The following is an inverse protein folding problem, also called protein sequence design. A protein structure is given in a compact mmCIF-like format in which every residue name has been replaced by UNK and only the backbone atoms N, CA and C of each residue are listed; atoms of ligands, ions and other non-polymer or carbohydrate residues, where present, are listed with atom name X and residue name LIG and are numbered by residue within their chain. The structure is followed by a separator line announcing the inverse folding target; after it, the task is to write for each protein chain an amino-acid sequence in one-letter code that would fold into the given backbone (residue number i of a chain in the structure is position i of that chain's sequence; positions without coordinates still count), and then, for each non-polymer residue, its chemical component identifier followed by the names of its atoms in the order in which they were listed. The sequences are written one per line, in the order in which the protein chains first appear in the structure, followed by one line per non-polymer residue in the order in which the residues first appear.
data_IF_947786661152
#
_entry.id   IF_947786661152
#
_cell.length_a   1.000
_cell.length_b   1.000
_cell.length_c   1.000
_cell.angle_alpha   90.00
_cell.angle_beta   90.00
_cell.angle_gamma   90.00
#
_symmetry.space_group_name_H-M   'P 1'
#
loop_
_entity.id
_entity.type
_entity.pdbx_description
1 polymer ?
#
# COMPACT_ATOMS: atom_id res chain seq x y z
N UNK A 1 10.81 -30.27 -4.42
CA UNK A 1 10.86 -28.37 -4.37
C UNK A 1 9.51 -27.84 -4.96
N UNK A 2 8.68 -27.93 -4.60
CA UNK A 2 7.48 -27.36 -5.22
C UNK A 2 7.26 -25.75 -4.98
N UNK A 3 7.31 -25.19 -6.31
CA UNK A 3 7.12 -23.93 -6.43
C UNK A 3 5.92 -23.45 -5.97
N UNK A 4 5.51 -22.93 -4.69
CA UNK A 4 4.21 -22.49 -4.24
C UNK A 4 4.41 -21.40 -5.41
N UNK A 5 3.19 -21.13 -5.86
CA UNK A 5 2.73 -19.99 -7.06
C UNK A 5 2.33 -18.97 -5.76
N UNK A 6 3.03 -17.84 -5.91
CA UNK A 6 2.36 -16.62 -4.84
C UNK A 6 0.92 -16.44 -4.84
N UNK A 7 0.40 -16.79 -5.89
CA UNK A 7 -1.73 -17.00 -6.00
C UNK A 7 -1.82 -18.13 -4.76
N UNK A 8 -1.30 -19.32 -4.65
CA UNK A 8 -1.59 -19.98 -3.82
C UNK A 8 -1.20 -19.69 -2.29
N UNK A 9 -0.61 -19.36 -2.43
CA UNK A 9 0.24 -18.73 -1.01
C UNK A 9 -1.00 -17.63 -0.61
N UNK A 10 -1.39 -16.69 -1.21
CA UNK A 10 -2.62 -15.70 -1.11
C UNK A 10 -4.05 -16.52 -0.78
N UNK A 11 -4.21 -16.86 -1.35
CA UNK A 11 -5.33 -18.51 -1.10
C UNK A 11 -5.06 -18.97 0.22
N UNK A 12 -4.25 -19.61 0.57
CA UNK A 12 -3.60 -20.16 1.47
C UNK A 12 -4.23 -18.89 3.47
N UNK A 13 -3.94 -17.55 2.94
CA UNK A 13 -3.80 -16.74 4.29
C UNK A 13 -5.01 -16.11 4.36
N UNK A 14 -6.19 -16.42 3.33
CA UNK A 14 -7.60 -16.10 3.88
C UNK A 14 -8.08 -17.17 4.99
N UNK A 15 -7.05 -18.24 4.98
CA UNK A 15 -8.32 -19.04 5.91
C UNK A 15 -7.68 -18.96 7.43
N UNK A 16 -6.80 -18.29 7.99
CA UNK A 16 -6.28 -17.88 9.59
C UNK A 16 -7.04 -17.43 9.84
N UNK A 17 -8.45 -16.98 10.33
CA UNK A 17 -9.58 -16.29 11.03
C UNK A 17 -10.50 -17.13 11.79
N UNK A 18 -10.44 -18.30 11.75
CA UNK A 18 -11.65 -18.95 12.31
C UNK A 18 -10.81 -20.38 14.28
N UNK A 19 -9.91 -19.97 14.63
CA UNK A 19 -10.75 -21.15 15.91
C UNK A 19 -9.85 -20.00 17.51
N UNK A 20 -11.20 -19.66 18.47
CA UNK A 20 -11.10 -19.33 19.49
C UNK A 20 -12.08 -20.59 20.21
N UNK A 21 -11.86 -21.74 20.51
CA UNK A 21 -12.79 -22.46 21.76
C UNK A 21 -12.00 -23.60 22.09
N UNK A 22 -11.19 -23.41 23.55
CA UNK A 22 -10.70 -24.76 24.61
C UNK A 22 -11.50 -26.01 24.61
N UNK A 23 -10.58 -26.97 25.06
CA UNK A 23 -10.82 -28.12 26.23
C UNK A 23 -9.43 -28.49 26.44
N UNK A 24 -9.76 -29.46 27.69
CA UNK A 24 -8.42 -29.63 28.74
C UNK A 24 -7.92 -30.66 29.06
N UNK A 25 -7.07 -31.16 29.58
CA UNK A 25 -7.18 -33.20 30.42
C UNK A 25 -6.15 -33.95 29.59
N UNK A 26 -5.23 -34.92 29.83
CA UNK A 26 -4.29 -35.20 31.05
C UNK A 26 -3.34 -35.93 30.68
N UNK A 27 -1.93 -36.05 31.45
CA UNK A 27 -0.67 -36.91 31.42
C UNK A 27 -1.20 -38.23 31.45
N UNK A 28 0.16 -39.42 30.57
CA UNK A 28 1.59 -39.29 31.16
C UNK A 28 2.24 -40.42 30.26
N UNK A 29 3.43 -40.87 30.27
CA UNK A 29 4.53 -41.25 29.10
C UNK A 29 4.80 -42.54 29.03
N UNK A 30 5.00 -43.03 27.74
CA UNK A 30 5.98 -44.43 27.22
C UNK A 30 6.83 -43.88 26.28
N UNK A 31 7.97 -43.51 26.05
CA UNK A 31 9.42 -44.22 25.27
C UNK A 31 8.97 -44.16 23.70
N UNK A 32 10.07 -43.25 22.86
CA UNK A 32 10.89 -43.35 22.02
C UNK A 32 10.37 -43.69 20.82
N UNK A 33 9.87 -43.06 20.04
CA UNK A 33 10.26 -42.93 18.43
C UNK A 33 10.36 -41.72 18.24
N UNK A 34 11.21 -41.58 16.33
CA UNK A 34 12.11 -40.69 16.02
C UNK A 34 11.47 -39.61 15.55
N UNK A 35 12.00 -38.41 15.56
CA UNK A 35 11.23 -37.03 15.76
C UNK A 35 10.43 -36.96 14.50
N UNK A 36 9.24 -37.63 13.86
CA UNK A 36 8.20 -36.99 12.62
C UNK A 36 8.14 -35.79 12.98
N UNK A 37 8.09 -34.78 12.60
CA UNK A 37 7.61 -33.10 13.36
C UNK A 37 6.48 -33.69 12.68
N UNK A 38 5.27 -33.10 13.30
CA UNK A 38 4.02 -33.31 12.91
C UNK A 38 3.71 -32.09 12.25
N UNK A 39 3.47 -32.22 11.00
CA UNK A 39 2.44 -30.98 10.01
C UNK A 39 1.35 -30.69 10.82
N UNK A 40 0.98 -29.23 10.91
CA UNK A 40 -0.01 -28.39 11.60
C UNK A 40 -1.37 -28.99 10.38
N UNK A 41 -2.16 -30.08 11.12
CA UNK A 41 -3.78 -30.55 10.21
C UNK A 41 -4.03 -29.00 10.01
N UNK A 42 -3.73 -28.85 8.46
CA UNK A 42 -4.93 -27.68 7.67
C UNK A 42 -6.54 -28.50 7.61
N UNK A 43 -7.41 -27.49 8.23
CA UNK A 43 -8.73 -28.03 8.33
C UNK A 43 -9.16 -27.31 7.53
N UNK A 44 -9.20 -28.15 6.49
CA UNK A 44 -9.08 -28.00 4.34
C UNK A 44 -10.83 -27.41 4.03
N UNK A 45 -10.38 -25.45 4.28
CA UNK A 45 -11.53 -24.96 3.67
C UNK A 45 -11.34 -24.76 2.22
N UNK A 46 -12.33 -25.62 1.72
CA UNK A 46 -12.09 -26.11 0.20
C UNK A 46 -12.47 -24.74 -0.26
N UNK A 47 -11.82 -23.89 -0.99
CA UNK A 47 -12.11 -22.52 -1.79
C UNK A 47 -12.52 -23.15 -3.20
N UNK A 48 -13.48 -22.82 -3.48
CA UNK A 48 -14.32 -22.93 -5.14
C UNK A 48 -13.73 -21.77 -5.62
N UNK A 49 -12.86 -22.19 -6.87
CA UNK A 49 -11.97 -21.09 -7.27
C UNK A 49 -13.05 -21.08 -8.77
N UNK A 50 -13.81 -19.72 -8.90
CA UNK A 50 -14.84 -19.99 -10.16
C UNK A 50 -14.31 -19.99 -11.92
N UNK A 51 -15.19 -20.40 -12.66
CA UNK A 51 -14.60 -20.65 -13.90
C UNK A 51 -13.95 -19.28 -14.28
N UNK A 52 -12.96 -19.35 -15.39
CA UNK A 52 -11.99 -18.08 -15.84
C UNK A 52 -12.91 -17.44 -16.49
N UNK A 53 -13.36 -16.01 -16.59
CA UNK A 53 -14.36 -14.77 -17.14
C UNK A 53 -13.95 -15.21 -18.36
N UNK A 54 -12.51 -14.90 -18.74
CA UNK A 54 -12.27 -14.72 -19.99
C UNK A 54 -10.82 -15.17 -20.28
N UNK A 55 -10.28 -16.35 -21.54
CA UNK A 55 -8.90 -16.87 -21.67
C UNK A 55 -7.87 -16.20 -21.55
N UNK A 56 -7.27 -16.41 -20.43
CA UNK A 56 -5.85 -15.72 -19.47
C UNK A 56 -5.93 -14.91 -18.63
N UNK A 57 -7.21 -14.83 -18.43
CA UNK A 57 -7.40 -13.63 -17.28
C UNK A 57 -6.61 -14.29 -15.62
N UNK A 58 -6.53 -15.43 -15.80
CA UNK A 58 -5.63 -16.19 -14.68
C UNK A 58 -4.54 -15.58 -14.82
N UNK A 59 -3.65 -16.12 -15.51
CA UNK A 59 -2.43 -15.86 -16.15
C UNK A 59 -2.15 -14.34 -15.83
N UNK A 60 -3.67 -12.76 -16.31
CA UNK A 60 -2.94 -11.85 -15.60
C UNK A 60 -2.77 -11.14 -14.17
N UNK A 61 -4.20 -12.06 -13.94
CA UNK A 61 -3.88 -12.06 -12.47
C UNK A 61 -2.43 -12.54 -11.58
N UNK A 62 -1.96 -13.52 -12.19
CA UNK A 62 -0.57 -13.85 -11.38
C UNK A 62 0.25 -12.99 -11.95
N UNK A 63 0.27 -12.38 -13.18
CA UNK A 63 1.42 -11.28 -13.36
C UNK A 63 1.47 -9.79 -12.64
N UNK A 64 -0.11 -9.71 -12.21
CA UNK A 64 -0.14 -8.53 -11.45
C UNK A 64 -0.12 -8.81 -9.42
N UNK A 65 0.15 -9.92 -9.02
CA UNK A 65 0.81 -10.64 -7.73
C UNK A 65 1.95 -10.47 -8.08
N UNK A 66 2.83 -10.87 -9.20
CA UNK A 66 4.25 -10.65 -9.56
C UNK A 66 4.64 -9.13 -9.23
N UNK A 67 3.50 -8.40 -9.22
CA UNK A 67 3.92 -7.14 -9.16
C UNK A 67 4.24 -6.03 -7.71
N UNK A 68 4.25 -7.27 -6.85
CA UNK A 68 4.10 -7.41 -5.43
C UNK A 68 5.43 -7.98 -4.67
N UNK A 69 6.18 -7.63 -4.23
CA UNK A 69 6.76 -8.47 -3.08
C UNK A 69 5.62 -9.33 -2.20
N UNK A 70 6.16 -10.76 -1.79
CA UNK A 70 5.50 -11.46 -1.21
C UNK A 70 4.86 -10.68 -0.14
N UNK A 71 5.40 -10.18 1.21
CA UNK A 71 5.26 -9.75 2.26
C UNK A 71 4.15 -8.45 2.16
N UNK A 72 4.47 -7.68 1.30
CA UNK A 72 3.28 -6.81 1.03
C UNK A 72 1.74 -7.11 0.35
N UNK A 73 1.79 -8.16 -1.08
CA UNK A 73 0.49 -9.01 -1.17
C UNK A 73 -0.26 -9.50 0.13
N UNK A 74 0.49 -10.84 1.06
CA UNK A 74 0.30 -11.01 2.14
C UNK A 74 -0.36 -10.10 3.15
N UNK A 75 0.13 -8.75 3.50
CA UNK A 75 -0.24 -7.60 3.96
C UNK A 75 -1.90 -7.13 3.76
N UNK A 76 -1.58 -6.66 2.14
CA UNK A 76 -2.71 -5.90 1.35
C UNK A 76 -4.01 -6.72 1.28
N UNK A 77 -3.95 -7.92 1.51
CA UNK A 77 -4.75 -8.93 1.04
C UNK A 77 -5.13 -8.99 2.91
N UNK A 78 -4.82 -9.37 3.66
CA UNK A 78 -5.16 -9.60 5.51
C UNK A 78 -5.55 -8.04 5.62
N UNK A 79 -5.28 -6.83 5.37
CA UNK A 79 -5.81 -5.34 5.47
C UNK A 79 -7.72 -5.87 4.98
N UNK A 80 -8.28 -6.40 4.05
CA UNK A 80 -9.51 -6.49 3.08
C UNK A 80 -10.17 -7.15 3.96
N UNK A 81 -9.77 -7.82 5.26
CA UNK A 81 -10.77 -8.64 6.03
C UNK A 81 -10.45 -7.88 7.43
N UNK A 82 -9.18 -7.79 7.99
CA UNK A 82 -9.22 -6.88 9.19
C UNK A 82 -8.57 -5.33 8.90
N UNK A 83 -8.21 -5.26 10.27
CA UNK A 83 -8.28 -3.46 10.33
C UNK A 83 -6.57 -3.54 10.22
N UNK A 84 -6.20 -3.72 9.51
CA UNK A 84 -4.64 -3.47 9.73
C UNK A 84 -3.99 -2.56 8.94
N UNK A 85 -3.36 -1.78 9.25
CA UNK A 85 -2.60 -0.84 8.38
C UNK A 85 -1.68 -1.48 7.55
N UNK A 86 -0.99 -0.88 6.22
CA UNK A 86 0.20 -1.57 5.45
C UNK A 86 0.93 -0.34 5.73
N UNK A 87 2.43 -0.84 5.49
CA UNK A 87 3.52 -0.32 5.52
C UNK A 87 3.39 1.10 4.54
N UNK A 88 4.67 2.06 4.41
CA UNK A 88 4.55 2.87 3.70
C UNK A 88 5.15 2.24 2.38
N UNK A 89 5.86 1.26 2.19
CA UNK A 89 6.70 0.49 1.20
C UNK A 89 5.86 -0.33 0.85
N UNK A 90 4.54 -0.93 1.48
CA UNK A 90 3.74 -1.87 0.94
C UNK A 90 2.46 -0.86 -0.23
N UNK A 91 2.12 -0.04 0.80
CA UNK A 91 1.46 1.25 -0.08
C UNK A 91 2.44 1.56 -1.30
N UNK A 92 3.65 1.83 -1.43
CA UNK A 92 4.11 2.54 -2.94
C UNK A 92 4.02 1.00 -3.87
N UNK A 93 4.23 -0.19 -3.38
CA UNK A 93 4.30 -1.56 -4.16
C UNK A 93 2.78 -1.34 -5.19
N UNK A 94 1.85 -1.56 -3.84
CA UNK A 94 0.27 -1.56 -4.70
C UNK A 94 0.33 -0.36 -5.42
N UNK A 95 0.20 1.28 -5.19
CA UNK A 95 0.36 2.01 -6.69
C UNK A 95 1.23 2.32 -7.61
N UNK A 96 2.70 1.77 -7.02
CA UNK A 96 3.36 1.98 -8.50
C UNK A 96 3.76 0.89 -9.01
N UNK A 97 3.69 0.12 -8.40
CA UNK A 97 4.11 -1.76 -8.60
C UNK A 97 3.13 -2.12 -9.70
N UNK A 98 2.48 -2.86 -8.48
CA UNK A 98 0.83 -3.33 -8.97
C UNK A 98 -0.12 -2.54 -9.95
N UNK A 99 -0.36 -1.28 -9.68
CA UNK A 99 -0.80 -0.39 -9.83
C UNK A 99 -2.89 -0.57 -10.05
N UNK A 100 -2.86 0.89 -10.67
CA UNK A 100 -4.48 0.54 -10.97
C UNK A 100 -5.39 -0.82 -11.14
N UNK A 101 -5.17 -1.30 -12.07
CA UNK A 101 -6.16 -2.29 -13.15
C UNK A 101 -5.67 -3.54 -12.09
N UNK A 102 -4.40 -3.88 -12.15
CA UNK A 102 -4.66 -5.62 -11.34
C UNK A 102 -5.09 -5.30 -9.89
N UNK A 103 -4.91 -4.33 -8.91
CA UNK A 103 -5.88 -4.22 -8.23
C UNK A 103 -7.46 -4.08 -7.75
N UNK A 104 -7.87 -3.69 -9.23
CA UNK A 104 -9.08 -3.99 -8.95
C UNK A 104 -9.47 -5.31 -9.70
N UNK A 105 -9.01 -5.97 -10.46
CA UNK A 105 -9.43 -7.12 -11.50
C UNK A 105 -9.23 -8.49 -10.35
N UNK A 106 -8.09 -7.72 -8.87
CA UNK A 106 -7.75 -8.89 -8.23
C UNK A 106 -8.82 -8.71 -6.80
N UNK A 107 -9.36 -7.86 -6.70
CA UNK A 107 -10.81 -7.02 -5.95
C UNK A 107 -11.73 -7.69 -6.90
N UNK A 108 -11.96 -7.79 -7.95
CA UNK A 108 -13.09 -8.78 -8.43
C UNK A 108 -13.03 -9.98 -8.83
N UNK A 109 -11.73 -10.40 -8.61
CA UNK A 109 -11.42 -11.97 -8.56
C UNK A 109 -11.88 -12.64 -6.97
N UNK A 110 -11.33 -11.74 -5.81
CA UNK A 110 -12.14 -12.17 -4.54
C UNK A 110 -13.51 -11.86 -4.53
N UNK A 111 -14.33 -10.98 -4.93
CA UNK A 111 -15.77 -11.19 -4.94
C UNK A 111 -16.10 -12.29 -6.22
N UNK A 112 -15.76 -12.51 -6.69
CA UNK A 112 -16.26 -14.02 -7.81
C UNK A 112 -15.90 -15.17 -6.98
N UNK A 113 -15.14 -14.92 -5.92
CA UNK A 113 -14.65 -16.47 -4.91
C UNK A 113 -16.37 -16.47 -4.14
N UNK A 114 -17.14 -17.81 -4.31
CA UNK A 114 -18.44 -17.75 -3.44
C UNK A 114 -18.13 -17.64 -2.01
N UNK A 115 -17.33 -18.14 -1.54
CA UNK A 115 -16.75 -18.11 -0.33
C UNK A 115 -16.78 -16.81 0.39
N UNK A 116 -16.52 -16.02 -0.06
CA UNK A 116 -16.32 -14.49 0.41
C UNK A 116 -17.24 -13.53 -0.22
N UNK A 117 -18.51 -14.26 -1.19
CA UNK A 117 -20.10 -13.49 -1.38
C UNK A 117 -20.46 -12.39 -0.35
N UNK A 118 -20.57 -12.87 0.67
CA UNK A 118 -20.38 -12.50 2.05
C UNK A 118 -19.82 -11.18 2.44
N UNK A 119 -18.76 -11.01 2.35
CA UNK A 119 -17.49 -10.20 2.49
C UNK A 119 -16.95 -9.20 1.69
N UNK A 120 -18.46 -9.54 0.36
CA UNK A 120 -18.10 -8.16 -1.30
C UNK A 120 -18.36 -6.78 -1.35
N UNK A 121 -19.07 -6.62 -0.61
CA UNK A 121 -18.92 -5.24 0.46
C UNK A 121 -17.86 -4.72 0.90
N UNK A 122 -17.24 -5.61 1.86
CA UNK A 122 -16.40 -4.87 2.77
C UNK A 122 -14.87 -4.94 1.61
N UNK A 123 -14.96 -5.92 1.13
CA UNK A 123 -13.88 -6.21 0.17
C UNK A 123 -13.36 -5.20 -0.65
N UNK A 124 -14.44 -4.55 -1.33
CA UNK A 124 -14.98 -3.60 -2.18
C UNK A 124 -13.91 -1.91 -1.15
N UNK A 125 -14.72 -1.53 -0.36
CA UNK A 125 -14.70 -0.52 0.53
C UNK A 125 -13.48 -0.53 1.21
N UNK A 126 -12.72 -1.55 1.44
CA UNK A 126 -11.47 -1.80 2.13
C UNK A 126 -10.49 -1.69 1.24
N UNK A 127 -10.76 -2.54 -0.14
CA UNK A 127 -9.68 -1.98 -1.32
C UNK A 127 -9.55 -1.03 -1.86
N UNK A 128 -10.46 0.00 -1.51
CA UNK A 128 -10.84 1.31 -2.51
C UNK A 128 -10.18 1.88 -1.94
N UNK A 129 -10.22 1.83 -0.17
CA UNK A 129 -9.87 3.05 0.88
C UNK A 129 -8.62 2.62 0.91
N UNK A 130 -7.31 1.04 0.93
CA UNK A 130 -6.09 1.25 0.82
C UNK A 130 -5.46 1.77 -0.12
N UNK A 131 -6.04 1.94 -1.66
CA UNK A 131 -5.49 2.76 -2.83
C UNK A 131 -5.35 3.60 -2.59
N UNK A 132 -6.58 4.17 -1.74
CA UNK A 132 -6.67 5.94 -1.84
C UNK A 132 -6.02 6.88 -0.84
N UNK A 133 -5.75 6.03 0.42
CA UNK A 133 -4.95 6.13 1.58
C UNK A 133 -3.39 5.88 0.78
N UNK A 134 -2.94 5.67 0.40
CA UNK A 134 -1.64 4.77 -0.60
C UNK A 134 -1.49 5.80 -1.54
N UNK A 135 -2.01 6.20 -2.39
CA UNK A 135 -2.26 7.36 -3.24
C UNK A 135 -2.12 9.00 -2.94
N UNK A 136 -2.47 9.14 -1.81
CA UNK A 136 -2.29 10.03 -0.61
C UNK A 136 -0.28 10.04 -0.24
N UNK A 137 0.02 9.16 0.25
CA UNK A 137 1.00 8.98 0.89
C UNK A 137 2.15 8.39 -0.92
N UNK A 138 1.73 8.44 -1.83
CA UNK A 138 2.20 8.38 -3.24
C UNK A 138 2.92 8.89 -3.90
N UNK A 139 2.54 10.53 -3.05
CA UNK A 139 3.22 11.72 -3.64
C UNK A 139 5.06 11.71 -3.90
N UNK A 140 5.66 11.51 -4.67
CA UNK A 140 7.27 11.99 -5.14
C UNK A 140 7.77 12.09 -3.41
N UNK A 141 8.26 11.90 -2.66
CA UNK A 141 9.09 12.19 -1.17
C UNK A 141 9.25 14.17 -1.35
N UNK A 142 7.75 14.27 -0.86
CA UNK A 142 8.13 16.10 -0.79
C UNK A 142 8.15 16.01 1.09
N UNK A 143 8.87 16.70 1.64
CA UNK A 143 8.99 16.82 2.60
C UNK A 143 7.93 16.87 3.71
N UNK A 144 8.00 16.14 4.57
CA UNK A 144 7.07 16.50 5.77
C UNK A 144 5.98 17.77 5.66
N UNK A 145 4.42 17.54 4.86
CA UNK A 145 4.12 18.84 5.43
C UNK A 145 4.23 19.89 5.79
N UNK A 146 4.31 19.76 7.61
CA UNK A 146 5.19 20.46 8.28
C UNK A 146 5.89 21.47 7.93
N UNK A 147 7.14 21.05 7.21
CA UNK A 147 8.22 21.49 6.10
C UNK A 147 7.95 21.96 4.75
N UNK A 148 7.00 21.57 4.67
CA UNK A 148 6.82 22.35 3.33
C UNK A 148 5.67 23.47 3.44
N UNK A 149 5.08 23.46 4.69
CA UNK A 149 4.24 25.15 4.92
C UNK A 149 5.49 25.75 5.59
N UNK A 150 6.50 25.68 6.13
CA UNK A 150 7.58 26.47 6.43
C UNK A 150 8.33 27.00 5.77
N UNK A 151 8.54 25.62 4.45
CA UNK A 151 9.36 26.04 3.34
C UNK A 151 8.45 27.28 2.37
N UNK A 152 7.51 27.14 2.17
CA UNK A 152 6.42 27.71 1.28
C UNK A 152 6.05 29.25 2.13
N UNK A 153 6.28 29.27 3.31
CA UNK A 153 6.55 31.09 4.18
C UNK A 153 8.08 31.68 4.59
N UNK A 154 8.86 30.51 4.27
CA UNK A 154 9.89 31.38 3.67
C UNK A 154 10.65 31.62 2.72
N UNK A 155 10.04 30.78 1.83
CA UNK A 155 10.25 31.63 0.48
C UNK A 155 9.11 32.71 0.12
N UNK A 156 8.41 32.66 0.69
CA UNK A 156 7.29 34.37 0.64
C UNK A 156 8.08 35.39 1.20
N UNK A 157 8.31 35.09 2.25
CA UNK A 157 9.49 35.74 3.48
C UNK A 157 10.34 36.30 2.04
N UNK A 158 11.10 35.60 1.31
CA UNK A 158 12.05 36.05 0.94
C UNK A 158 11.62 36.78 -0.20
N UNK A 159 10.66 36.11 -1.28
CA UNK A 159 10.42 36.72 -1.89
C UNK A 159 9.64 38.68 -1.83
N UNK A 160 8.95 38.84 -0.55
CA UNK A 160 8.82 39.98 -0.35
C UNK A 160 9.88 40.70 0.47
N UNK A 161 11.20 40.24 1.16
CA UNK A 161 12.51 40.89 1.30
C UNK A 161 13.27 41.22 -0.13
N UNK A 162 13.14 40.55 -1.09
CA UNK A 162 13.36 40.63 -2.32
C UNK A 162 12.66 42.62 -3.23
N UNK A 163 11.39 42.39 -2.93
CA UNK A 163 10.84 43.35 -3.25
C UNK A 163 10.65 44.59 -2.78
N UNK A 164 11.48 44.77 -1.16
CA UNK A 164 11.88 45.98 -0.39
C UNK A 164 13.05 46.18 -0.93
N UNK A 165 13.94 45.31 -1.34
CA UNK A 165 15.32 45.74 -1.93
C UNK A 165 15.38 46.36 -3.02
N UNK A 166 14.05 45.70 -4.02
CA UNK A 166 13.87 46.64 -5.39
C UNK A 166 13.42 48.07 -5.23
N UNK A 167 12.40 47.90 -4.23
CA UNK A 167 12.14 49.21 -4.04
C UNK A 167 12.92 50.49 -3.28
N UNK A 168 13.74 50.19 -2.24
CA UNK A 168 14.90 50.64 -2.01
C UNK A 168 15.69 51.11 -2.80
N UNK A 169 16.31 50.65 -3.78
CA UNK A 169 17.09 51.08 -4.83
C UNK A 169 16.30 52.28 -5.79
N UNK A 170 15.06 51.78 -6.08
CA UNK A 170 14.79 52.65 -7.17
C UNK A 170 14.41 54.02 -6.31
N UNK A 171 14.14 53.89 -4.95
CA UNK A 171 13.78 54.86 -4.32
C UNK A 171 15.38 56.11 -3.98
N UNK A 172 16.28 55.71 -4.68
CA UNK A 172 17.89 56.26 -4.78
C UNK A 172 17.34 57.30 -5.64
N UNK A 173 17.69 58.78 -4.71
CA UNK A 173 17.66 60.08 -6.02
C UNK A 173 18.73 59.66 -6.98
N UNK A 174 18.26 59.59 -8.40
CA UNK A 174 18.72 59.79 -9.41
C UNK A 174 19.68 60.93 -9.39
N UNK A 175 20.35 61.13 -8.95
CA UNK A 175 21.84 62.21 -8.69
C UNK A 175 21.28 63.86 -9.88
N UNK A 176 21.00 64.18 -9.36
CA UNK A 176 21.08 65.81 -9.79
C UNK A 176 22.61 65.88 -10.95
N UNK A 177 22.26 66.05 -12.29
CA UNK A 177 23.04 66.10 -13.19
C UNK A 177 23.51 67.78 -12.70
N UNK A 178 24.83 67.56 -12.54
CA UNK A 178 25.93 68.89 -12.45
C UNK A 178 26.25 69.22 -14.07
N UNK A 179 25.60 70.36 -14.31
CA UNK A 179 25.59 71.10 -15.58
C UNK A 179 26.59 71.96 -15.11
N UNK A 180 28.41 71.80 -15.35
CA UNK A 180 29.31 72.38 -15.46
C UNK A 180 29.32 73.49 -16.30
N UNK A 181 28.69 74.74 -16.16
CA UNK A 181 29.11 75.72 -17.61
C UNK A 181 30.07 76.38 -17.51
N UNK A 182 30.95 76.10 -18.28
CA UNK A 182 32.33 76.65 -18.55
C UNK A 182 31.96 77.91 -19.00
N UNK A 183 32.45 79.35 -17.87
CA UNK A 183 32.96 80.59 -18.39
C UNK A 183 33.84 81.24 -17.79
#
# INVERSE_FOLDING_TARGET
MAKLNNLAIMVALLSSMVAAASMVALASPVAAAEVEAPSPSQDDVKVTIPPEPEPGFYQFLEECTQKMSRQCGENVVKSLFENVDNSRKCCGELVNGMGKTCHQDLLKFFVSVPELHPMASQIYIKGDQLRKVTVQVGLPIIPKVDERDSLLEQMRAKIAENERKQLNMNLMPKGSNFEVMHS
#
